data_IF_124732172094
#
_entry.id   IF_124732172094
#
_cell.length_a   1.000
_cell.length_b   1.000
_cell.length_c   1.000
_cell.angle_alpha   90.00
_cell.angle_beta   90.00
_cell.angle_gamma   90.00
#
_symmetry.space_group_name_H-M   'P 1'
#
loop_
_entity.id
_entity.type
_entity.pdbx_description
1 polymer ?
#
# COMPACT_ATOMS: atom_id res chain seq x y z
N UNK A 1 8.16 -7.46 -9.07
CA UNK A 1 8.00 -6.20 -8.28
C UNK A 1 7.47 -4.71 -9.64
N UNK A 2 6.35 -4.05 -8.71
CA UNK A 2 6.07 -3.15 -9.94
C UNK A 2 6.62 -1.59 -9.59
N UNK A 3 7.02 -1.08 -10.54
CA UNK A 3 7.72 0.76 -10.84
C UNK A 3 6.91 1.49 -9.57
N UNK A 4 7.37 1.96 -8.29
CA UNK A 4 6.52 2.82 -7.46
C UNK A 4 7.95 4.30 -7.40
N UNK A 5 7.01 5.29 -6.74
CA UNK A 5 7.82 6.31 -6.79
C UNK A 5 9.03 6.30 -5.00
N UNK A 6 9.90 6.84 -5.06
CA UNK A 6 10.27 7.15 -3.76
C UNK A 6 9.81 7.51 -2.52
N UNK A 7 9.24 8.32 -3.03
CA UNK A 7 8.60 9.44 -1.94
C UNK A 7 7.37 8.35 -1.06
N UNK A 8 6.81 7.81 -1.98
CA UNK A 8 5.63 6.65 -1.71
C UNK A 8 6.27 5.48 -1.04
N UNK A 9 7.41 5.03 -1.45
CA UNK A 9 7.81 3.69 -1.61
C UNK A 9 8.81 3.79 -0.06
N UNK A 10 9.55 4.90 -0.20
CA UNK A 10 10.80 5.26 0.59
C UNK A 10 10.67 5.30 2.21
N UNK A 11 11.45 5.73 2.92
CA UNK A 11 11.36 5.69 4.51
C UNK A 11 10.63 6.88 4.84
N UNK A 12 9.41 6.68 5.53
CA UNK A 12 8.46 7.33 6.03
C UNK A 12 7.36 7.76 4.67
N UNK A 13 7.75 6.90 3.73
CA UNK A 13 6.17 6.90 2.59
C UNK A 13 5.22 6.23 2.94
N UNK A 14 3.77 6.80 2.25
CA UNK A 14 2.91 5.76 3.15
C UNK A 14 2.65 4.94 2.41
N UNK A 15 3.41 4.35 1.70
CA UNK A 15 3.35 2.59 1.48
C UNK A 15 4.14 2.14 2.39
N UNK A 16 5.02 2.44 3.06
CA UNK A 16 6.48 2.24 3.76
C UNK A 16 5.43 2.08 4.73
N UNK A 17 4.76 3.25 5.68
CA UNK A 17 3.76 3.05 6.82
C UNK A 17 2.92 2.16 7.03
N UNK A 18 2.13 1.72 5.44
CA UNK A 18 1.20 0.28 5.86
C UNK A 18 1.90 -0.69 6.12
N UNK A 19 3.18 -1.33 5.53
CA UNK A 19 4.41 -2.08 5.74
C UNK A 19 4.43 -2.45 6.81
N UNK A 20 4.81 -1.42 7.74
CA UNK A 20 5.36 -1.02 9.24
C UNK A 20 4.13 -1.35 10.16
N UNK A 21 3.12 -0.65 9.83
CA UNK A 21 1.84 -1.39 10.70
C UNK A 21 1.45 -2.77 10.48
N UNK A 22 1.37 -3.13 9.26
CA UNK A 22 1.36 -4.62 8.97
C UNK A 22 2.07 -5.62 9.63
N UNK A 23 3.39 -4.99 9.73
CA UNK A 23 4.32 -6.01 10.23
C UNK A 23 4.39 -5.97 11.63
N UNK A 24 4.01 -5.09 12.35
CA UNK A 24 4.05 -4.78 13.72
C UNK A 24 2.51 -6.01 14.23
N UNK A 25 1.32 -5.95 13.61
CA UNK A 25 0.50 -6.80 13.73
C UNK A 25 0.44 -8.07 13.88
N UNK A 26 1.63 -8.47 12.38
CA UNK A 26 1.92 -9.78 12.72
C UNK A 26 2.97 -10.24 13.19
N UNK A 27 4.10 -9.36 13.84
CA UNK A 27 4.86 -9.55 15.18
C UNK A 27 4.38 -10.01 16.18
N UNK A 28 3.17 -9.18 16.68
CA UNK A 28 2.11 -9.47 17.82
C UNK A 28 1.77 -10.77 17.41
N UNK A 29 2.17 -11.64 16.67
CA UNK A 29 0.52 -13.32 16.45
C UNK A 29 -0.43 -13.13 15.91
N UNK A 30 -0.60 -11.81 15.30
CA UNK A 30 -2.31 -11.73 14.64
C UNK A 30 -2.05 -11.74 13.21
N UNK A 31 -3.40 -11.14 12.81
CA UNK A 31 -3.26 -11.80 11.41
C UNK A 31 -3.59 -10.36 10.08
N UNK A 32 -2.92 -10.23 9.03
CA UNK A 32 -3.54 -9.28 8.07
C UNK A 32 -3.64 -10.04 6.41
N UNK A 33 -4.72 -9.71 6.15
CA UNK A 33 -5.09 -9.99 4.86
C UNK A 33 -5.65 -8.84 4.16
N UNK A 34 -4.79 -8.58 3.16
CA UNK A 34 -4.38 -7.65 2.53
C UNK A 34 -4.80 -7.89 0.43
N UNK A 35 -5.26 -7.15 -0.13
CA UNK A 35 -5.48 -6.75 -1.19
C UNK A 35 -5.27 -5.74 -1.76
N UNK A 36 -4.14 -5.84 -3.07
CA UNK A 36 -3.09 -4.72 -3.79
C UNK A 36 -4.09 -4.26 -5.41
N UNK A 37 -4.70 -3.46 -5.91
CA UNK A 37 -4.72 -3.37 -6.98
C UNK A 37 -4.29 -2.62 -7.52
N UNK A 38 -3.12 -2.57 -8.50
CA UNK A 38 -2.28 -1.15 -9.29
C UNK A 38 -3.56 -0.78 -10.43
N UNK A 39 -3.52 0.59 -10.53
CA UNK A 39 -4.32 0.92 -11.39
C UNK A 39 -3.58 1.64 -12.55
N UNK A 40 -3.53 1.73 -13.89
CA UNK A 40 -2.78 1.79 -14.98
C UNK A 40 -3.40 3.09 -15.94
N UNK A 41 -2.70 4.23 -16.60
CA UNK A 41 -3.40 5.07 -17.31
C UNK A 41 -2.62 4.82 -18.73
N UNK A 42 -3.44 4.61 -19.43
CA UNK A 42 -3.07 4.79 -20.81
C UNK A 42 -2.04 3.10 -20.73
N UNK A 43 -0.87 3.38 -21.89
CA UNK A 43 0.28 2.22 -22.04
C UNK A 43 1.44 2.20 -21.22
N UNK A 44 1.04 2.97 -19.89
CA UNK A 44 2.09 3.05 -18.99
C UNK A 44 2.54 1.74 -17.96
N UNK A 45 3.71 1.28 -18.30
CA UNK A 45 4.29 0.25 -17.58
C UNK A 45 4.33 0.72 -15.70
N UNK A 46 4.45 1.73 -15.55
CA UNK A 46 4.16 2.29 -14.18
C UNK A 46 2.60 2.55 -13.99
N UNK A 47 2.03 1.86 -12.68
CA UNK A 47 1.12 2.31 -12.09
C UNK A 47 0.90 3.53 -11.78
N UNK A 48 -0.49 4.40 -12.05
CA UNK A 48 -0.92 5.78 -11.33
C UNK A 48 -0.92 5.82 -9.80
N UNK A 49 -1.26 4.90 -9.65
CA UNK A 49 -2.03 4.83 -8.15
C UNK A 49 -2.40 3.18 -7.65
N UNK A 50 -2.76 2.97 -6.28
CA UNK A 50 -2.75 1.42 -5.91
C UNK A 50 -4.15 1.49 -4.90
N UNK A 51 -5.27 0.94 -5.02
CA UNK A 51 -6.34 0.53 -4.47
C UNK A 51 -6.17 -0.56 -3.18
N UNK A 52 -5.59 -0.30 -2.41
CA UNK A 52 -5.91 -1.25 -0.97
C UNK A 52 -6.88 -0.86 0.15
N UNK A 53 -6.83 -2.51 -0.01
CA UNK A 53 -7.98 -3.00 0.69
C UNK A 53 -7.66 -3.96 2.09
N UNK A 54 -7.66 -4.07 3.31
CA UNK A 54 -7.15 -4.97 3.96
C UNK A 54 -7.76 -4.87 5.54
N UNK A 55 -7.67 -5.98 5.96
CA UNK A 55 -8.04 -6.32 7.33
C UNK A 55 -7.38 -6.84 8.50
N UNK A 56 -7.06 -6.12 9.35
CA UNK A 56 -6.07 -6.90 10.46
C UNK A 56 -6.74 -7.56 11.96
N UNK A 57 -6.54 -8.81 11.79
CA UNK A 57 -7.20 -9.82 13.23
C UNK A 57 -8.74 -9.86 12.99
N UNK A 58 -9.01 -10.21 11.68
CA UNK A 58 -10.36 -10.12 11.42
C UNK A 58 -11.44 -8.91 11.55
N UNK A 59 -10.95 -7.90 11.92
CA UNK A 59 -11.19 -6.76 12.47
C UNK A 59 -11.84 -5.64 10.90
N UNK A 60 -12.55 -4.72 10.91
CA UNK A 60 -13.11 -3.84 9.80
C UNK A 60 -12.20 -3.91 8.47
N UNK A 61 -12.34 -3.71 7.44
CA UNK A 61 -11.70 -3.63 6.19
C UNK A 61 -11.19 -2.03 5.94
N UNK A 62 -9.94 -1.81 5.82
CA UNK A 62 -10.03 -0.51 5.83
C UNK A 62 -9.16 -0.23 3.79
N UNK A 63 -9.91 0.62 3.78
CA UNK A 63 -9.35 1.07 2.29
C UNK A 63 -9.01 1.97 1.97
N UNK A 64 -7.89 2.13 1.01
CA UNK A 64 -6.77 3.22 1.29
C UNK A 64 -6.43 3.19 -0.38
N UNK A 65 -6.37 4.67 -0.74
CA UNK A 65 -5.93 4.62 -2.41
C UNK A 65 -4.66 5.38 -1.76
N UNK A 66 -3.56 5.21 -2.65
CA UNK A 66 -2.08 5.83 -2.82
C UNK A 66 -2.07 6.12 -4.35
N UNK A 67 -1.44 7.54 -4.52
CA UNK A 67 -1.10 7.84 -5.63
C UNK A 67 0.58 7.46 -5.98
N UNK A 68 0.91 6.77 -7.04
CA UNK A 68 2.50 7.44 -7.40
C UNK A 68 2.56 8.05 -8.07
N UNK A 69 3.03 8.93 -7.18
CA UNK A 69 3.34 10.49 -7.16
C UNK A 69 4.53 10.73 -6.58
N UNK A 70 5.82 11.51 -7.15
CA UNK A 70 6.38 12.94 -6.83
C UNK A 70 6.09 13.21 -5.20
N UNK A 71 4.65 13.47 -5.14
CA UNK A 71 4.17 13.88 -4.21
C UNK A 71 3.54 12.91 -2.64
N UNK A 72 3.69 11.69 -2.94
CA UNK A 72 3.18 10.65 -2.22
C UNK A 72 1.27 10.95 -2.09
N UNK A 73 0.83 11.80 -2.52
CA UNK A 73 -0.48 12.98 -2.29
C UNK A 73 -1.62 12.72 -3.59
#
# INVERSE_FOLDING_TARGET
>A
MIPMDKKLNGAAGDWYKLEQQWKKTLQAGGRVQVNIKPIYKGDSKRPDSFIISFTENNGREINRILKNTPTGK
#
